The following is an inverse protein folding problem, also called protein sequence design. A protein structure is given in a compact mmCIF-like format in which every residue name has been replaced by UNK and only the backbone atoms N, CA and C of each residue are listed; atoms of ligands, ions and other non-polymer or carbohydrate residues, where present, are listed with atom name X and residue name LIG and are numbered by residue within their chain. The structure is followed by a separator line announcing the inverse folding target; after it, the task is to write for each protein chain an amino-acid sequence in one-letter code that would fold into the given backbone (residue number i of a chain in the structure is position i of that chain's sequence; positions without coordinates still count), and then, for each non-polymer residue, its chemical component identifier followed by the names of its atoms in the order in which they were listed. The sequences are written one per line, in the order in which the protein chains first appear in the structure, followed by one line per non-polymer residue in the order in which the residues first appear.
data_IF_846958401482
#
_entry.id   IF_846958401482
#
_cell.length_a   1.000
_cell.length_b   1.000
_cell.length_c   1.000
_cell.angle_alpha   90.00
_cell.angle_beta   90.00
_cell.angle_gamma   90.00
#
_symmetry.space_group_name_H-M   'P 1'
#
loop_
_entity.id
_entity.type
_entity.pdbx_description
1 polymer ?
#
# COMPACT_ATOMS: atom_id res chain seq x y z
N UNK A 1 -48.72 48.83 57.61
CA UNK A 1 -49.36 50.64 57.90
C UNK A 1 -49.14 51.02 56.40
N UNK A 2 -50.18 51.07 56.45
CA UNK A 2 -50.00 52.49 55.17
C UNK A 2 -49.90 51.99 53.65
N UNK A 3 -51.39 52.04 53.08
CA UNK A 3 -51.74 52.74 52.29
C UNK A 3 -51.46 54.02 51.38
N UNK A 4 -51.86 53.94 50.11
CA UNK A 4 -53.17 54.65 49.10
C UNK A 4 -52.58 54.75 48.21
N UNK A 5 -53.74 55.07 46.86
CA UNK A 5 -54.07 55.58 45.56
C UNK A 5 -53.74 55.36 45.10
N UNK A 6 -53.77 55.48 43.84
CA UNK A 6 -55.09 55.47 42.93
C UNK A 6 -55.33 57.04 41.95
N UNK A 7 -54.83 56.36 40.80
CA UNK A 7 -55.78 57.47 39.68
C UNK A 7 -56.13 56.52 38.24
N UNK A 8 -57.08 56.05 37.82
CA UNK A 8 -57.57 56.08 36.46
C UNK A 8 -57.14 57.11 35.73
N UNK A 9 -56.94 56.96 34.44
CA UNK A 9 -57.48 57.98 33.01
C UNK A 9 -57.45 57.04 31.66
N UNK A 10 -58.31 56.76 31.36
CA UNK A 10 -59.15 56.19 30.10
C UNK A 10 -58.44 57.45 28.51
N UNK A 11 -58.76 56.85 28.11
CA UNK A 11 -59.28 57.24 26.00
C UNK A 11 -57.69 57.23 25.35
N UNK A 12 -58.01 55.99 24.46
CA UNK A 12 -57.67 56.72 22.90
C UNK A 12 -56.89 55.58 21.81
N UNK A 13 -58.36 55.16 21.44
CA UNK A 13 -58.28 53.88 20.20
C UNK A 13 -57.83 54.59 19.34
N UNK A 14 -56.30 54.46 18.47
CA UNK A 14 -55.98 54.65 17.11
C UNK A 14 -55.75 53.26 16.69
N UNK A 15 -56.58 52.63 15.85
CA UNK A 15 -56.51 51.76 14.86
C UNK A 15 -55.21 52.17 13.82
N UNK A 16 -54.12 51.42 14.08
CA UNK A 16 -52.87 51.24 13.02
C UNK A 16 -53.05 50.21 12.19
N UNK A 17 -53.56 50.23 10.96
CA UNK A 17 -53.10 48.93 10.03
C UNK A 17 -52.01 48.77 9.84
N UNK A 18 -51.75 47.47 10.79
CA UNK A 18 -49.89 47.35 9.83
C UNK A 18 -50.51 45.99 8.67
N UNK A 19 -50.04 46.19 7.67
CA UNK A 19 -49.76 46.04 6.53
C UNK A 19 -48.88 45.10 6.83
N UNK A 20 -49.09 43.46 7.07
CA UNK A 20 -48.08 42.24 6.87
C UNK A 20 -47.29 41.98 5.59
N UNK A 21 -46.71 42.43 5.27
CA UNK A 21 -45.72 42.02 3.45
C UNK A 21 -45.29 40.84 4.43
N UNK A 22 -45.88 39.38 3.27
CA UNK A 22 -45.13 38.51 3.86
C UNK A 22 -43.98 38.60 2.54
N UNK A 23 -42.74 38.15 2.94
CA UNK A 23 -42.15 38.04 1.94
C UNK A 23 -41.52 36.97 2.01
N UNK A 24 -42.36 36.27 0.75
CA UNK A 24 -42.03 34.50 0.10
C UNK A 24 -40.55 35.10 0.40
N UNK A 25 -39.51 34.28 0.87
CA UNK A 25 -38.31 33.81 0.61
C UNK A 25 -38.23 32.51 -0.15
N UNK A 26 -38.19 32.54 -1.30
CA UNK A 26 -38.03 31.62 -1.90
C UNK A 26 -36.48 30.80 -1.98
N UNK A 27 -37.08 29.65 -1.26
CA UNK A 27 -35.54 28.67 -0.54
C UNK A 27 -35.44 27.98 -1.84
N UNK A 28 -34.22 28.90 -2.59
CA UNK A 28 -33.62 27.49 -3.60
C UNK A 28 -33.19 26.87 -2.63
N UNK A 29 -33.70 25.70 -2.89
CA UNK A 29 -34.06 24.29 -2.41
C UNK A 29 -32.91 23.48 -3.36
N UNK A 30 -32.02 23.75 -3.16
CA UNK A 30 -30.21 22.59 -3.88
C UNK A 30 -30.76 21.31 -3.18
N UNK A 31 -31.67 20.57 -4.01
CA UNK A 31 -31.19 19.08 -3.26
C UNK A 31 -29.87 18.85 -3.15
N UNK A 32 -28.90 18.96 -2.08
CA UNK A 32 -27.86 18.00 -1.64
C UNK A 32 -28.16 16.94 -1.04
N UNK A 33 -28.00 16.30 -2.57
CA UNK A 33 -27.84 14.83 -2.17
C UNK A 33 -26.57 14.98 -1.33
N UNK A 34 -27.12 13.95 -0.58
CA UNK A 34 -25.52 13.39 0.67
C UNK A 34 -24.64 12.63 -0.33
N UNK A 35 -23.19 13.38 -0.39
CA UNK A 35 -21.68 12.97 -1.21
C UNK A 35 -22.22 11.58 -1.17
N UNK A 36 -21.82 10.71 -2.36
CA UNK A 36 -21.88 9.64 -2.68
C UNK A 36 -20.41 8.86 -1.98
N UNK A 37 -20.77 7.99 -0.91
CA UNK A 37 -19.98 7.39 -0.01
C UNK A 37 -18.82 6.96 -1.00
N UNK A 38 -17.17 7.34 -0.60
CA UNK A 38 -16.12 6.40 -1.68
C UNK A 38 -16.14 4.93 -2.00
N UNK A 39 -15.69 4.25 -2.85
CA UNK A 39 -16.45 2.96 -3.32
C UNK A 39 -15.49 2.38 -2.42
N UNK A 40 -14.54 2.64 -1.75
CA UNK A 40 -13.18 2.04 -0.92
C UNK A 40 -13.50 3.18 0.45
N UNK A 41 -14.08 3.02 1.24
CA UNK A 41 -13.91 3.49 2.52
C UNK A 41 -12.52 3.18 3.19
N UNK A 42 -11.81 2.29 3.44
CA UNK A 42 -10.77 1.43 3.78
C UNK A 42 -9.79 0.62 3.03
N UNK A 43 -8.63 0.79 3.14
CA UNK A 43 -7.62 0.33 2.09
C UNK A 43 -6.46 -0.37 3.42
N UNK A 44 -6.23 -1.26 3.03
CA UNK A 44 -5.71 -2.51 4.02
C UNK A 44 -4.32 -2.73 3.36
N UNK A 45 -3.17 -3.11 4.19
CA UNK A 45 -2.28 -3.09 3.17
C UNK A 45 -1.09 -4.41 4.23
N UNK A 46 -0.68 -5.09 3.39
CA UNK A 46 0.24 -6.35 4.04
C UNK A 46 1.40 -6.14 2.94
N UNK A 47 2.41 -6.23 3.48
CA UNK A 47 3.95 -6.08 2.70
C UNK A 47 5.29 -5.84 4.05
N UNK A 48 6.42 -5.39 2.85
CA UNK A 48 7.99 -5.18 3.24
C UNK A 48 7.99 -3.63 3.63
N UNK A 49 9.06 -3.35 3.27
CA UNK A 49 9.76 -2.05 3.04
C UNK A 49 9.11 -0.83 2.32
N UNK A 50 8.80 -1.61 0.71
CA UNK A 50 8.24 -0.82 0.02
C UNK A 50 6.49 -0.47 -0.08
N UNK A 51 6.00 -1.03 1.24
CA UNK A 51 5.36 -0.51 1.80
C UNK A 51 4.74 -0.49 3.27
N UNK A 52 5.89 -0.26 3.23
CA UNK A 52 5.92 0.30 5.02
C UNK A 52 5.66 1.76 5.54
N UNK A 53 4.69 2.58 5.89
CA UNK A 53 4.74 3.75 6.14
C UNK A 53 5.08 4.33 7.70
N UNK A 54 5.93 3.36 8.12
CA UNK A 54 6.35 3.88 10.01
C UNK A 54 6.18 3.10 11.05
N UNK A 55 5.81 1.12 10.41
CA UNK A 55 5.69 0.47 11.68
C UNK A 55 6.89 0.24 12.33
N UNK A 56 8.27 0.29 11.05
CA UNK A 56 9.45 -0.02 11.70
C UNK A 56 10.29 1.05 12.13
N UNK A 57 10.10 2.24 11.50
CA UNK A 57 10.92 3.22 11.48
C UNK A 57 10.02 4.62 11.44
N UNK A 58 10.45 5.48 12.43
CA UNK A 58 11.62 5.74 13.07
C UNK A 58 12.01 5.22 14.22
N UNK A 59 11.49 3.90 14.89
CA UNK A 59 11.59 3.32 15.69
C UNK A 59 12.98 2.56 16.04
N UNK A 60 12.89 2.20 14.93
CA UNK A 60 13.91 0.79 15.16
C UNK A 60 15.09 1.49 14.83
N UNK A 61 16.43 0.47 14.93
CA UNK A 61 17.83 0.97 15.11
C UNK A 61 17.72 0.20 13.39
N UNK A 62 18.63 0.85 12.79
CA UNK A 62 19.03 0.58 11.28
C UNK A 62 18.13 0.79 10.44
N UNK A 63 16.92 2.16 10.68
CA UNK A 63 16.01 3.12 9.86
C UNK A 63 17.19 3.85 9.33
N UNK A 64 17.02 4.15 7.85
CA UNK A 64 17.31 5.24 7.02
C UNK A 64 17.19 6.31 7.48
N UNK A 65 18.27 7.63 7.25
CA UNK A 65 18.86 8.63 7.70
C UNK A 65 17.34 9.80 7.26
N UNK A 66 17.13 10.63 7.79
CA UNK A 66 15.87 11.52 7.84
C UNK A 66 16.80 12.91 8.15
N UNK A 67 16.27 13.64 6.58
CA UNK A 67 16.63 13.69 5.49
C UNK A 67 17.87 12.64 5.01
N UNK A 68 17.93 12.03 3.89
CA UNK A 68 16.94 11.93 2.30
C UNK A 68 15.92 11.10 2.43
N UNK A 69 15.81 10.14 3.11
CA UNK A 69 14.36 9.50 3.24
C UNK A 69 13.54 10.47 3.63
N UNK A 70 12.26 10.06 3.27
CA UNK A 70 11.26 10.49 3.63
C UNK A 70 10.91 9.76 5.13
N UNK A 71 10.80 10.59 6.25
CA UNK A 71 10.08 9.91 7.52
C UNK A 71 9.21 8.80 7.45
N UNK A 72 9.72 7.74 8.47
CA UNK A 72 9.13 6.34 7.92
C UNK A 72 9.33 5.38 6.86
N UNK A 73 9.45 5.92 6.04
CA UNK A 73 9.82 5.12 4.47
C UNK A 73 11.19 4.78 4.25
N UNK A 74 10.92 3.92 3.24
CA UNK A 74 12.35 3.13 2.70
C UNK A 74 12.56 4.08 0.97
N UNK A 75 11.87 5.41 1.00
CA UNK A 75 12.34 6.03 0.14
C UNK A 75 12.20 7.62 0.46
N UNK A 76 12.09 8.05 -1.10
CA UNK A 76 12.64 9.76 -1.31
C UNK A 76 11.13 10.22 -0.75
N UNK A 77 9.89 9.60 -0.71
CA UNK A 77 8.87 10.38 -0.91
C UNK A 77 7.60 9.43 -0.89
N UNK A 78 6.28 9.83 -0.84
CA UNK A 78 5.05 8.84 -0.75
C UNK A 78 5.86 7.45 -1.52
N UNK A 79 4.57 6.31 -0.80
CA UNK A 79 5.06 5.24 -1.18
C UNK A 79 3.56 5.06 -2.27
N UNK A 80 3.76 4.04 -3.34
CA UNK A 80 2.38 3.43 -4.07
C UNK A 80 1.39 3.23 -3.25
N UNK A 81 1.03 2.49 -2.50
CA UNK A 81 -0.66 2.14 -1.67
C UNK A 81 -0.76 3.53 -0.81
N UNK A 82 -0.24 4.46 -0.78
CA UNK A 82 -0.36 5.99 0.16
C UNK A 82 -1.59 6.78 -1.27
N UNK A 83 -0.61 6.64 -2.80
CA UNK A 83 -1.12 6.97 -4.24
C UNK A 83 -2.44 6.14 -4.76
N UNK A 84 -2.59 4.86 -4.29
CA UNK A 84 -4.05 4.13 -4.20
C UNK A 84 -4.88 4.67 -3.36
N UNK A 85 -4.59 4.51 -2.21
CA UNK A 85 -5.80 4.63 -0.85
C UNK A 85 -6.01 6.22 -1.09
N UNK A 86 -5.26 7.42 -1.14
CA UNK A 86 -5.82 8.43 -1.57
C UNK A 86 -6.31 8.96 -2.84
N UNK A 87 -6.90 8.24 -3.72
CA UNK A 87 -7.93 8.10 -4.78
C UNK A 87 -9.22 8.06 -4.22
N UNK A 88 -9.52 7.28 -3.27
CA UNK A 88 -10.67 6.91 -3.02
C UNK A 88 -10.73 7.70 -1.19
N UNK A 89 -10.18 8.69 -0.91
CA UNK A 89 -10.01 9.24 -0.12
C UNK A 89 -9.87 8.72 1.18
N UNK A 90 -9.01 7.64 1.55
CA UNK A 90 -8.39 6.83 2.15
C UNK A 90 -6.95 7.14 2.51
N UNK A 91 -6.37 7.28 3.71
CA UNK A 91 -5.20 7.18 4.48
C UNK A 91 -4.75 5.49 4.69
N UNK A 92 -3.31 5.32 4.44
CA UNK A 92 -2.53 4.05 5.21
C UNK A 92 -1.93 4.47 6.18
N UNK A 93 -2.10 4.93 7.32
CA UNK A 93 -1.07 5.22 8.28
C UNK A 93 -0.76 3.42 8.80
N UNK A 94 0.53 4.11 9.73
CA UNK A 94 1.04 2.67 10.12
C UNK A 94 0.23 2.03 11.64
N UNK A 95 -0.21 0.52 11.64
CA UNK A 95 -0.62 -0.54 12.49
C UNK A 95 -0.37 -0.23 13.60
N UNK A 96 1.43 0.13 13.79
CA UNK A 96 1.16 0.48 15.24
C UNK A 96 0.86 1.52 15.71
N UNK A 97 0.20 2.51 14.80
CA UNK A 97 -0.24 3.71 15.38
C UNK A 97 -2.06 3.55 15.67
N UNK A 98 -2.60 2.07 15.12
CA UNK A 98 -3.64 2.29 15.15
C UNK A 98 -4.06 2.35 13.58
N UNK A 99 -3.59 2.42 12.62
CA UNK A 99 -3.76 2.36 11.35
C UNK A 99 -4.35 1.36 10.37
N UNK A 100 -3.75 1.32 9.44
CA UNK A 100 -4.72 0.01 8.00
C UNK A 100 -3.53 -0.45 7.57
N UNK A 101 -2.16 0.05 7.45
CA UNK A 101 -1.13 -0.45 6.87
C UNK A 101 -0.06 -1.54 8.31
N UNK A 102 -0.25 -2.75 7.87
CA UNK A 102 0.15 -3.83 8.37
C UNK A 102 1.61 -4.18 7.61
N UNK A 103 2.27 -3.34 6.40
CA UNK A 103 3.43 -3.71 6.48
C UNK A 103 4.91 -3.79 6.83
N UNK A 104 5.79 -4.22 7.28
CA UNK A 104 7.09 -4.15 7.86
C UNK A 104 8.19 -4.28 7.25
N UNK A 105 8.94 -2.97 7.30
CA UNK A 105 10.50 -3.53 6.77
C UNK A 105 10.81 -4.71 7.26
N UNK A 106 11.62 -5.36 6.07
CA UNK A 106 12.00 -6.67 6.31
C UNK A 106 11.73 -8.01 6.47
N UNK A 107 10.33 -8.16 6.19
CA UNK A 107 9.34 -8.99 6.04
C UNK A 107 9.20 -9.99 5.29
N UNK A 108 8.97 -10.81 5.27
CA UNK A 108 9.36 -12.31 4.21
C UNK A 108 7.49 -12.78 3.82
N UNK A 109 7.38 -13.38 3.14
CA UNK A 109 5.70 -13.50 2.58
C UNK A 109 5.52 -14.35 3.76
N UNK A 110 6.07 -15.73 4.54
CA UNK A 110 6.28 -16.38 5.25
C UNK A 110 7.04 -17.37 5.80
N UNK A 111 6.64 -18.40 6.32
CA UNK A 111 8.28 -19.08 7.07
C UNK A 111 9.15 -19.69 5.40
N UNK A 112 10.66 -19.93 5.63
CA UNK A 112 11.33 -19.84 4.54
C UNK A 112 11.61 -21.54 5.21
N UNK A 113 11.44 -22.42 3.66
CA UNK A 113 12.12 -24.11 4.24
C UNK A 113 13.52 -23.95 4.32
N UNK A 114 13.04 -24.81 5.10
CA UNK A 114 14.61 -25.14 5.82
C UNK A 114 15.65 -24.09 6.30
N UNK A 115 15.29 -22.59 6.95
CA UNK A 115 15.51 -21.53 7.31
C UNK A 115 15.25 -22.15 8.80
N UNK A 116 16.62 -21.97 9.87
CA UNK A 116 16.29 -22.56 11.31
C UNK A 116 16.04 -21.23 12.23
N UNK A 117 16.80 -20.03 11.75
CA UNK A 117 16.48 -18.33 12.41
C UNK A 117 15.17 -18.12 12.23
N UNK A 118 14.22 -18.08 12.43
CA UNK A 118 13.07 -16.89 11.81
C UNK A 118 13.77 -15.48 12.37
N UNK A 119 13.01 -14.65 11.36
CA UNK A 119 12.62 -13.25 11.71
C UNK A 119 12.07 -13.06 12.81
N UNK A 120 12.55 -12.14 13.40
CA UNK A 120 11.55 -11.21 14.67
C UNK A 120 11.05 -10.28 13.40
N UNK A 121 10.91 -10.10 12.77
CA UNK A 121 9.64 -8.96 11.65
C UNK A 121 8.78 -9.96 11.66
N UNK A 122 7.42 -9.45 11.11
CA UNK A 122 6.02 -10.23 11.49
C UNK A 122 6.17 -10.41 9.89
N UNK A 123 6.18 -12.09 9.45
CA UNK A 123 5.66 -12.33 7.96
C UNK A 123 4.69 -12.03 7.47
N UNK A 124 3.95 -11.60 6.17
CA UNK A 124 2.74 -10.96 5.61
C UNK A 124 1.82 -11.72 6.02
N UNK A 125 1.81 -13.27 6.60
CA UNK A 125 1.27 -14.46 7.10
C UNK A 125 0.66 -13.35 8.15
N UNK A 126 1.65 -13.55 9.08
CA UNK A 126 1.25 -13.14 10.52
C UNK A 126 0.90 -11.32 10.30
N UNK A 127 0.96 -10.58 9.39
CA UNK A 127 0.31 -9.35 9.49
C UNK A 127 -1.16 -9.65 9.20
N UNK A 128 -1.32 -10.71 8.50
CA UNK A 128 -2.57 -10.57 8.19
C UNK A 128 -3.70 -11.27 9.78
N UNK A 129 -2.81 -12.14 10.48
CA UNK A 129 -2.78 -12.59 11.77
C UNK A 129 -3.27 -11.33 12.85
N UNK A 130 -2.27 -10.56 12.80
CA UNK A 130 -2.75 -9.39 13.39
C UNK A 130 -3.53 -8.47 13.29
N UNK A 131 -3.92 -8.37 11.66
CA UNK A 131 -5.20 -7.36 11.41
C UNK A 131 -6.35 -8.48 11.64
N UNK A 132 -6.49 -9.49 11.43
CA UNK A 132 -7.76 -10.31 11.88
C UNK A 132 -8.12 -10.65 13.32
N UNK A 133 -6.80 -10.55 14.14
CA UNK A 133 -7.36 -10.03 15.50
C UNK A 133 -7.82 -8.87 16.22
N UNK A 134 -7.56 -7.82 15.14
CA UNK A 134 -8.15 -6.59 15.45
C UNK A 134 -10.22 -6.29 15.10
N UNK A 135 -10.56 -7.55 14.03
CA UNK A 135 -11.91 -7.43 13.24
C UNK A 135 -12.73 -7.75 14.32
N UNK A 136 -13.99 -7.47 14.58
CA UNK A 136 -14.90 -7.75 15.22
C UNK A 136 -16.55 -8.28 14.37
N UNK A 137 -16.19 -9.39 13.75
CA UNK A 137 -17.36 -9.89 12.49
C UNK A 137 -16.94 -9.92 11.43
N UNK A 138 -17.64 -9.33 10.56
CA UNK A 138 -16.98 -10.12 8.97
C UNK A 138 -16.29 -8.52 8.60
N UNK A 139 -15.50 -8.94 7.40
CA UNK A 139 -15.03 -7.48 6.84
C UNK A 139 -15.79 -7.22 6.08
N UNK A 140 -15.85 -5.37 5.91
CA UNK A 140 -16.61 -4.90 4.62
C UNK A 140 -16.54 -4.76 3.27
N UNK A 141 -17.23 -5.29 2.26
CA UNK A 141 -17.16 -5.29 1.26
C UNK A 141 -16.78 -4.25 0.10
N UNK A 142 -16.43 -3.07 0.91
CA UNK A 142 -16.21 -1.64 0.18
C UNK A 142 -14.33 -1.19 1.11
N UNK A 143 -14.02 -2.30 1.66
CA UNK A 143 -12.66 -2.14 2.10
C UNK A 143 -11.49 -3.14 0.60
N UNK A 144 -10.61 -2.30 0.15
CA UNK A 144 -9.51 -2.84 -1.00
C UNK A 144 -8.37 -3.11 0.04
N UNK A 145 -8.03 -4.38 0.10
CA UNK A 145 -6.79 -4.94 0.44
C UNK A 145 -5.91 -5.18 -0.61
N UNK A 146 -4.55 -4.96 0.26
CA UNK A 146 -3.30 -4.50 -0.81
C UNK A 146 -2.38 -5.85 -0.24
N UNK A 147 -2.17 -6.51 -0.88
CA UNK A 147 -1.06 -8.10 -0.86
C UNK A 147 0.24 -7.59 -1.52
N UNK A 148 1.24 -6.94 -1.22
CA UNK A 148 2.91 -6.54 -1.74
C UNK A 148 3.30 -7.75 -1.76
N UNK A 149 2.95 -8.38 -2.29
CA UNK A 149 4.14 -9.62 -2.88
C UNK A 149 5.42 -9.19 -3.85
N UNK A 150 5.84 -7.96 -3.67
CA UNK A 150 7.53 -7.85 -3.74
C UNK A 150 8.17 -8.11 -2.58
N UNK A 151 7.60 -8.47 -1.14
CA UNK A 151 8.18 -9.30 -0.13
C UNK A 151 9.02 -10.00 -0.04
N UNK A 152 8.14 -10.97 -1.75
CA UNK A 152 9.21 -12.39 -2.34
C UNK A 152 10.88 -11.66 -2.29
N UNK A 153 11.18 -10.77 -2.70
CA UNK A 153 12.24 -10.13 -2.46
C UNK A 153 13.31 -10.42 -1.26
N UNK A 154 12.80 -10.56 -0.03
CA UNK A 154 13.40 -11.02 0.82
C UNK A 154 13.08 -12.40 1.39
N UNK A 155 12.21 -12.80 0.62
CA UNK A 155 12.72 -14.42 0.80
C UNK A 155 13.68 -14.62 -0.07
N UNK A 156 13.89 -14.18 -1.37
CA UNK A 156 15.06 -14.15 -2.65
C UNK A 156 15.91 -14.30 -1.43
N UNK A 157 16.12 -13.25 -1.07
CA UNK A 157 17.91 -12.57 -0.09
C UNK A 157 18.06 -13.77 0.91
N UNK A 158 17.09 -14.24 1.13
CA UNK A 158 17.36 -15.30 2.63
C UNK A 158 17.17 -16.21 2.41
N UNK A 159 16.75 -16.74 0.72
CA UNK A 159 16.36 -18.44 0.52
C UNK A 159 17.84 -18.67 -0.08
N UNK A 160 18.86 -17.83 -1.29
CA UNK A 160 19.45 -17.90 -2.15
C UNK A 160 20.78 -18.45 -1.38
N UNK A 161 21.48 -18.12 -0.14
CA UNK A 161 22.76 -18.87 0.71
C UNK A 161 21.42 -20.37 0.78
N UNK A 162 20.93 -21.08 1.41
CA UNK A 162 20.16 -22.33 1.30
C UNK A 162 19.83 -22.80 0.14
N UNK A 163 19.71 -22.59 -0.87
CA UNK A 163 19.92 -22.60 -2.46
C UNK A 163 21.48 -23.17 -2.75
N UNK A 164 22.20 -22.15 -2.45
CA UNK A 164 23.38 -22.16 -2.86
C UNK A 164 24.05 -23.74 -1.78
N UNK A 165 23.75 -23.81 -0.81
CA UNK A 165 23.97 -24.99 -0.06
C UNK A 165 23.39 -26.06 -0.17
N UNK A 166 22.37 -26.51 -0.92
CA UNK A 166 21.43 -27.55 -1.25
C UNK A 166 20.62 -28.22 -0.59
N UNK A 167 20.37 -26.82 0.67
CA UNK A 167 19.40 -27.20 1.92
C UNK A 167 17.99 -27.11 1.27
N UNK A 168 17.10 -26.13 -0.01
CA UNK A 168 16.71 -25.92 -0.63
C UNK A 168 16.59 -26.06 -1.74
N UNK A 169 15.51 -25.97 -2.78
CA UNK A 169 15.43 -25.47 -4.22
C UNK A 169 14.72 -24.15 -4.43
N UNK A 170 14.78 -23.83 -5.55
CA UNK A 170 14.41 -22.63 -6.15
C UNK A 170 12.84 -22.87 -6.18
N UNK A 171 12.39 -24.09 -6.22
CA UNK A 171 11.04 -24.53 -6.79
C UNK A 171 10.27 -24.57 -4.92
N UNK A 172 10.86 -24.65 -4.38
CA UNK A 172 10.15 -24.69 -2.80
C UNK A 172 10.21 -23.43 -2.47
N UNK A 173 11.27 -22.34 -2.25
CA UNK A 173 10.80 -21.41 -2.38
C UNK A 173 10.32 -20.48 -2.65
N UNK A 174 9.69 -20.62 -4.02
CA UNK A 174 9.26 -20.05 -4.62
C UNK A 174 7.38 -20.66 -4.36
N UNK A 175 7.73 -22.03 -4.02
CA UNK A 175 6.27 -22.41 -3.98
C UNK A 175 5.79 -22.49 -2.70
N UNK A 176 6.34 -22.08 -1.87
CA UNK A 176 6.11 -21.59 0.11
C UNK A 176 5.69 -20.25 -0.49
N UNK A 177 5.78 -19.37 -1.01
CA UNK A 177 5.85 -17.96 -0.95
C UNK A 177 4.18 -18.27 -1.79
N UNK A 178 4.12 -18.84 -2.95
CA UNK A 178 2.53 -18.72 -3.68
C UNK A 178 1.84 -19.37 -3.04
N UNK A 179 1.97 -20.20 -1.85
CA UNK A 179 1.23 -20.41 -0.81
C UNK A 179 0.54 -19.74 0.30
N UNK A 180 2.08 -18.87 0.39
CA UNK A 180 1.81 -17.97 1.64
C UNK A 180 0.52 -16.85 1.49
N UNK A 181 0.61 -16.22 -0.04
CA UNK A 181 -0.03 -15.50 -0.71
C UNK A 181 -1.52 -15.61 -1.11
N UNK A 182 -1.43 -17.55 -1.33
CA UNK A 182 -2.95 -17.92 -1.78
C UNK A 182 -3.76 -18.10 -0.23
N UNK A 183 -2.89 -18.44 0.70
CA UNK A 183 -3.29 -18.91 2.17
C UNK A 183 -4.38 -17.19 2.46
N UNK A 184 -3.66 -15.75 2.21
CA UNK A 184 -3.73 -14.90 2.66
C UNK A 184 -5.26 -14.41 1.51
N UNK A 185 -5.40 -14.48 0.54
CA UNK A 185 -6.17 -14.28 -0.22
C UNK A 185 -7.80 -14.64 0.21
N UNK A 186 -7.24 -16.66 0.33
CA UNK A 186 -8.58 -17.55 0.87
C UNK A 186 -8.67 -17.02 2.30
N UNK A 187 -7.99 -16.85 2.90
CA UNK A 187 -8.55 -16.02 4.24
C UNK A 187 -9.30 -14.46 4.53
N UNK A 188 -8.85 -14.26 3.90
CA UNK A 188 -9.75 -12.51 3.68
C UNK A 188 -10.56 -12.67 2.43
N UNK A 189 -11.21 -13.78 1.99
CA UNK A 189 -12.12 -13.91 0.89
C UNK A 189 -13.21 -14.71 1.81
N UNK A 190 -12.92 -15.39 2.93
CA UNK A 190 -13.44 -16.32 4.00
C UNK A 190 -14.33 -15.37 5.12
N UNK A 191 -13.07 -14.19 4.57
CA UNK A 191 -13.72 -13.41 6.44
C UNK A 191 -14.86 -12.12 5.55
N UNK A 192 -15.40 -12.07 4.71
CA UNK A 192 -15.64 -11.29 3.85
C UNK A 192 -15.30 -10.58 2.88
N UNK A 193 -13.95 -10.23 2.36
CA UNK A 193 -13.14 -9.32 1.49
C UNK A 193 -13.46 -9.43 0.52
N UNK A 194 -14.15 -8.70 -0.61
CA UNK A 194 -14.57 -8.67 -2.23
C UNK A 194 -13.72 -7.95 -2.78
N UNK A 195 -12.36 -7.17 -2.19
CA UNK A 195 -11.49 -6.27 -3.70
C UNK A 195 -10.58 -6.82 -3.02
N UNK A 196 -9.49 -7.43 -3.61
CA UNK A 196 -8.10 -7.51 -3.69
C UNK A 196 -7.20 -7.51 -4.49
N UNK A 197 -6.12 -6.68 -4.30
CA UNK A 197 -4.80 -6.13 -5.26
C UNK A 197 -3.69 -7.30 -4.66
N UNK A 198 -2.83 -7.93 -5.45
CA UNK A 198 -2.19 -8.41 -5.85
C UNK A 198 -0.83 -7.99 -6.23
N UNK A 199 -0.17 -7.50 -6.06
CA UNK A 199 1.44 -7.19 -6.38
C UNK A 199 2.11 -7.89 -6.68
N UNK A 200 3.05 -8.42 -7.32
CA UNK A 200 3.55 -9.39 -7.56
C UNK A 200 4.99 -8.62 -7.28
N UNK A 201 6.50 -9.81 -7.39
CA UNK A 201 7.86 -9.11 -7.35
C UNK A 201 8.01 -8.39 -8.65
N UNK A 202 8.78 -7.25 -8.29
CA UNK A 202 9.83 -6.97 -9.82
C UNK A 202 11.05 -7.80 -10.23
N UNK A 203 11.36 -7.96 -11.42
CA UNK A 203 12.55 -8.45 -11.46
C UNK A 203 13.59 -8.31 -10.20
N UNK A 204 13.77 -8.75 -9.48
CA UNK A 204 15.14 -8.57 -8.75
C UNK A 204 16.16 -8.71 -9.12
N UNK A 205 16.28 -9.24 -10.19
CA UNK A 205 17.95 -9.72 -11.01
C UNK A 205 18.33 -7.68 -11.35
N UNK A 206 17.21 -6.86 -11.65
CA UNK A 206 17.46 -5.70 -12.25
C UNK A 206 18.12 -4.97 -11.37
N UNK A 207 17.64 -5.09 -9.64
CA UNK A 207 18.04 -4.19 -8.18
C UNK A 207 19.00 -3.81 -8.66
N UNK A 208 19.91 -2.85 -8.26
CA UNK A 208 21.33 -2.37 -8.39
C UNK A 208 22.21 -3.19 -7.25
N UNK A 209 21.27 -3.75 -5.93
CA UNK A 209 22.42 -4.57 -5.54
C UNK A 209 22.63 -6.56 -5.95
N UNK A 210 21.71 -6.41 -6.41
CA UNK A 210 21.66 -7.43 -7.19
C UNK A 210 22.89 -7.90 -8.38
N UNK A 211 22.61 -6.67 -9.75
CA UNK A 211 23.65 -6.36 -10.40
C UNK A 211 24.83 -6.19 -9.46
N UNK A 212 25.23 -5.78 -8.70
CA UNK A 212 26.55 -5.70 -8.08
C UNK A 212 26.83 -6.89 -7.24
N UNK A 213 26.47 -7.97 -7.04
CA UNK A 213 26.76 -9.31 -7.25
C UNK A 213 27.08 -10.00 -8.04
N UNK A 214 26.63 -9.46 -9.42
CA UNK A 214 27.82 -10.17 -10.85
C UNK A 214 26.53 -11.27 -11.23
N UNK A 215 26.55 -11.57 -12.39
CA UNK A 215 26.17 -12.57 -13.50
C UNK A 215 25.17 -13.54 -12.66
N UNK A 216 26.06 -14.15 -12.16
CA UNK A 216 25.39 -15.61 -11.30
C UNK A 216 23.66 -14.77 -10.17
N UNK A 217 24.39 -13.94 -9.91
CA UNK A 217 23.08 -13.91 -8.64
C UNK A 217 22.32 -13.27 -9.54
N UNK A 218 22.57 -12.57 -10.41
CA UNK A 218 21.37 -11.81 -11.16
C UNK A 218 20.18 -13.05 -12.32
N UNK A 219 21.07 -13.66 -12.72
CA UNK A 219 20.63 -15.03 -12.96
C UNK A 219 19.40 -16.10 -12.44
N UNK A 220 20.25 -15.93 -11.49
CA UNK A 220 19.53 -16.67 -9.72
C UNK A 220 18.00 -15.67 -9.73
N UNK A 221 18.37 -14.37 -9.26
CA UNK A 221 17.38 -13.89 -8.75
C UNK A 221 16.55 -13.56 -10.09
N UNK A 222 16.56 -13.02 -11.27
CA UNK A 222 15.82 -13.36 -12.32
C UNK A 222 14.87 -14.61 -12.55
N UNK A 223 15.40 -16.13 -12.20
CA UNK A 223 14.51 -17.14 -12.60
C UNK A 223 13.80 -17.16 -11.41
N UNK A 224 13.97 -17.05 -10.38
CA UNK A 224 13.21 -16.89 -9.10
C UNK A 224 12.03 -15.85 -9.02
N UNK A 225 12.25 -14.71 -9.40
CA UNK A 225 11.22 -13.71 -9.73
C UNK A 225 10.40 -14.11 -10.74
N UNK A 226 10.84 -14.26 -12.06
CA UNK A 226 10.00 -14.95 -13.33
C UNK A 226 9.24 -15.99 -12.69
N UNK A 227 9.58 -17.22 -11.99
CA UNK A 227 9.17 -18.36 -11.81
C UNK A 227 7.98 -18.12 -10.73
N UNK A 228 8.11 -16.79 -9.77
CA UNK A 228 7.15 -16.76 -8.63
C UNK A 228 5.98 -15.81 -9.32
N UNK A 229 6.54 -14.90 -10.39
CA UNK A 229 5.08 -14.10 -11.47
C UNK A 229 4.25 -14.80 -11.95
N UNK A 230 4.88 -15.72 -12.64
CA UNK A 230 3.93 -16.67 -13.60
C UNK A 230 3.78 -17.59 -12.92
N UNK A 231 3.50 -18.48 -12.12
CA UNK A 231 3.72 -19.57 -11.30
C UNK A 231 2.20 -18.83 -10.23
N UNK A 232 2.19 -17.45 -9.62
CA UNK A 232 1.72 -16.49 -9.04
C UNK A 232 0.10 -16.64 -9.61
N UNK A 233 0.45 -15.95 -10.56
CA UNK A 233 -0.51 -15.58 -11.67
C UNK A 233 -1.07 -16.77 -12.45
N UNK A 234 -0.79 -18.21 -12.39
CA UNK A 234 -1.47 -19.63 -12.27
C UNK A 234 -2.26 -19.51 -11.49
N UNK A 235 -1.79 -19.75 -10.58
CA UNK A 235 -2.14 -20.16 -9.09
C UNK A 235 -3.60 -19.58 -8.70
N UNK A 236 -3.13 -18.46 -8.75
CA UNK A 236 -4.31 -17.33 -8.35
C UNK A 236 -5.13 -17.53 -9.64
N UNK A 237 -5.12 -17.38 -10.62
CA UNK A 237 -6.52 -17.88 -11.80
C UNK A 237 -7.05 -19.20 -11.60
N UNK A 238 -6.43 -20.11 -11.31
CA UNK A 238 -6.87 -21.75 -11.19
C UNK A 238 -8.00 -21.47 -9.73
N UNK A 239 -7.20 -20.84 -8.87
CA UNK A 239 -8.13 -20.65 -7.30
C UNK A 239 -9.06 -19.90 -7.37
N UNK A 240 -9.31 -18.91 -8.39
CA UNK A 240 -10.09 -17.83 -8.32
C UNK A 240 -11.66 -18.58 -8.73
N UNK A 241 -11.90 -19.63 -9.10
CA UNK A 241 -13.57 -20.50 -9.15
C UNK A 241 -13.64 -21.00 -7.92
N UNK A 242 -13.15 -20.71 -6.62
CA UNK A 242 -13.20 -21.02 -5.25
C UNK A 242 -13.21 -19.60 -4.63
N UNK A 243 -13.23 -18.40 -4.71
CA UNK A 243 -13.43 -17.14 -4.61
C UNK A 243 -14.93 -16.49 -5.45
N UNK A 244 -16.01 -16.84 -5.38
CA UNK A 244 -17.48 -16.41 -6.33
C UNK A 244 -17.73 -14.89 -5.81
N UNK A 245 -17.85 -13.84 -6.52
CA UNK A 245 -17.72 -12.74 -5.95
C UNK A 245 -16.54 -11.80 -6.10
N UNK A 246 -15.42 -12.55 -5.65
CA UNK A 246 -13.91 -11.39 -5.42
C UNK A 246 -13.57 -11.74 -6.40
N UNK A 247 -13.48 -9.53 -6.52
CA UNK A 247 -12.75 -8.79 -7.31
C UNK A 247 -11.23 -8.94 -6.87
N UNK A 248 -10.08 -10.00 -7.90
CA UNK A 248 -8.75 -10.01 -7.31
C UNK A 248 -8.51 -9.27 -8.61
N UNK A 249 -7.87 -8.47 -8.44
CA UNK A 249 -7.16 -7.43 -9.05
C UNK A 249 -5.24 -7.44 -8.76
N UNK A 250 -4.68 -8.02 -9.92
CA UNK A 250 -3.12 -8.78 -10.40
C UNK A 250 -2.22 -7.95 -11.30
N UNK A 251 -1.48 -6.46 -10.27
CA UNK A 251 -0.34 -6.30 -11.15
C UNK A 251 1.04 -7.41 -11.09
N UNK A 252 1.51 -7.24 -12.45
CA UNK A 252 2.46 -7.86 -12.81
C UNK A 252 3.49 -7.07 -13.25
N UNK A 253 4.19 -6.83 -12.03
CA UNK A 253 5.82 -6.09 -11.80
C UNK A 253 6.87 -6.22 -12.27
N UNK A 254 6.29 -7.80 -12.60
CA UNK A 254 7.64 -8.78 -12.94
C UNK A 254 8.06 -7.93 -14.35
N UNK A 255 6.97 -8.25 -15.58
CA UNK A 255 7.19 -7.68 -16.41
C UNK A 255 7.01 -5.83 -16.77
N UNK A 256 6.37 -5.29 -16.00
CA UNK A 256 6.58 -4.04 -15.65
C UNK A 256 8.00 -3.45 -15.16
N UNK A 257 8.66 -4.09 -14.56
CA UNK A 257 10.28 -3.54 -14.33
C UNK A 257 11.06 -3.94 -15.41
N UNK A 258 10.58 -5.28 -16.28
CA UNK A 258 11.55 -4.80 -17.22
C UNK A 258 11.46 -3.99 -18.51
N UNK A 259 9.65 -3.80 -18.66
CA UNK A 259 9.33 -2.92 -19.49
C UNK A 259 10.35 -1.68 -18.75
N UNK A 260 9.81 -1.17 -17.96
CA UNK A 260 11.29 0.39 -17.48
C UNK A 260 12.75 0.19 -17.44
N UNK A 261 12.89 -0.99 -17.61
CA UNK A 261 14.07 -1.12 -17.05
C UNK A 261 14.96 -1.15 -19.15
N UNK A 262 13.85 -1.80 -19.95
CA UNK A 262 14.43 -1.68 -21.33
C UNK A 262 13.88 -0.27 -22.13
N UNK A 263 13.30 0.51 -21.75
CA UNK A 263 13.13 1.63 -22.30
C UNK A 263 12.70 2.97 -20.71
N UNK A 264 13.32 3.35 -20.36
CA UNK A 264 13.10 4.45 -18.97
C UNK A 264 12.66 5.51 -19.41
N UNK A 265 12.66 6.02 -20.62
CA UNK A 265 11.74 7.32 -21.30
C UNK A 265 10.48 6.90 -21.48
N UNK A 266 10.21 5.68 -22.12
CA UNK A 266 8.87 5.57 -22.06
C UNK A 266 7.65 6.04 -20.38
N UNK A 267 8.65 6.21 -19.45
CA UNK A 267 8.01 5.85 -18.17
C UNK A 267 8.57 7.39 -17.64
N UNK A 268 9.08 8.44 -18.23
CA UNK A 268 9.20 9.70 -17.53
C UNK A 268 10.68 9.56 -16.77
N UNK A 269 11.35 8.15 -16.97
CA UNK A 269 12.64 8.06 -16.52
C UNK A 269 13.86 8.11 -16.98
N UNK A 270 15.24 8.77 -16.81
CA UNK A 270 16.59 8.51 -17.48
C UNK A 270 17.01 7.75 -17.05
N UNK A 271 17.25 7.16 -15.62
CA UNK A 271 17.89 6.01 -14.71
C UNK A 271 16.65 5.26 -14.26
N UNK A 272 16.94 3.75 -15.17
CA UNK A 272 16.39 2.93 -14.33
C UNK A 272 17.22 1.95 -13.87
N UNK A 273 18.44 1.70 -13.48
CA UNK A 273 20.26 1.13 -13.35
C UNK A 273 20.86 1.23 -12.32
N UNK A 274 21.00 2.36 -11.95
CA UNK A 274 21.72 3.32 -10.60
C UNK A 274 20.72 3.50 -9.89
N UNK A 275 21.52 3.87 -8.46
CA UNK A 275 21.01 4.14 -7.35
C UNK A 275 20.71 5.13 -7.16
N UNK A 276 19.57 6.60 -6.69
CA UNK A 276 19.69 7.91 -6.76
C UNK A 276 20.51 7.93 -5.38
N UNK A 277 20.29 7.41 -4.14
CA UNK A 277 21.40 7.86 -3.33
C UNK A 277 22.14 6.54 -2.51
N UNK A 278 23.03 6.79 -2.13
CA UNK A 278 24.25 5.66 -2.33
C UNK A 278 25.11 6.36 -1.09
N UNK A 279 26.34 5.39 -0.27
CA UNK A 279 26.68 5.32 0.62
C UNK A 279 28.52 5.40 0.48
N UNK A 280 28.92 5.84 -0.08
CA UNK A 280 30.57 5.30 0.06
C UNK A 280 31.43 6.09 1.41
N UNK A 281 31.97 4.89 2.05
CA UNK A 281 32.32 5.13 3.07
C UNK A 281 31.66 6.19 4.22
N UNK A 282 32.21 7.28 4.03
CA UNK A 282 31.63 8.73 4.93
C UNK A 282 30.82 9.27 4.09
N UNK A 283 30.76 9.31 2.62
CA UNK A 283 30.40 10.19 1.81
C UNK A 283 28.69 9.89 1.28
N UNK A 284 27.73 11.12 1.49
CA UNK A 284 26.49 10.51 0.94
C UNK A 284 26.57 10.97 -0.17
N UNK A 285 25.80 9.98 -1.46
CA UNK A 285 25.62 11.06 -2.38
C UNK A 285 24.18 10.64 -2.48
N UNK A 286 23.50 11.92 -3.38
CA UNK A 286 22.25 11.76 -3.86
C UNK A 286 22.36 12.71 -4.82
N UNK A 287 21.39 12.04 -5.84
CA UNK A 287 21.32 12.57 -7.66
C UNK A 287 20.79 13.89 -7.75
N UNK A 288 21.02 14.69 -8.46
CA UNK A 288 19.96 15.76 -8.77
C UNK A 288 18.72 15.53 -9.04
N UNK A 289 18.29 14.77 -9.78
CA UNK A 289 17.20 14.40 -10.40
C UNK A 289 16.48 13.18 -9.62
N UNK A 290 16.08 13.06 -8.18
CA UNK A 290 15.42 11.72 -7.94
C UNK A 290 14.31 11.45 -8.33
N UNK A 291 13.33 12.07 -9.25
CA UNK A 291 12.09 12.03 -9.87
C UNK A 291 12.37 11.07 -11.30
N UNK A 292 13.67 11.15 -11.65
CA UNK A 292 14.33 10.34 -12.84
C UNK A 292 14.75 9.33 -12.78
N UNK A 293 14.91 8.59 -11.45
CA UNK A 293 15.19 7.16 -11.40
C UNK A 293 14.55 6.55 -11.22
N UNK A 294 14.60 4.96 -11.26
CA UNK A 294 13.96 4.18 -10.78
C UNK A 294 13.77 3.45 -9.22
N UNK A 295 15.14 3.63 -8.64
CA UNK A 295 16.17 3.44 -7.84
C UNK A 295 16.41 4.22 -7.11
N UNK A 296 15.67 4.36 -5.60
CA UNK A 296 16.24 5.31 -4.62
C UNK A 296 17.39 5.07 -3.92
N UNK A 297 17.27 3.81 -3.57
CA UNK A 297 18.75 3.37 -3.26
C UNK A 297 19.22 1.90 -3.96
N UNK A 298 20.31 0.93 -3.35
CA UNK A 298 20.02 -0.30 -3.97
C UNK A 298 19.30 -1.44 -4.24
N UNK A 299 17.87 -0.92 -3.62
CA UNK A 299 16.83 -1.90 -3.67
C UNK A 299 15.29 -1.05 -3.55
N UNK A 300 15.16 0.18 -3.17
CA UNK A 300 14.05 0.46 -3.13
C UNK A 300 13.25 1.20 -4.49
N UNK A 301 12.42 1.65 -4.66
CA UNK A 301 11.70 2.65 -5.77
C UNK A 301 11.97 3.96 -5.09
N UNK A 302 12.22 5.13 -6.30
CA UNK A 302 12.12 6.44 -5.87
C UNK A 302 9.90 6.27 -5.13
N UNK A 303 10.38 7.52 -5.15
CA UNK A 303 8.74 8.39 -4.80
C UNK A 303 8.34 8.49 -6.13
N UNK A 304 8.78 9.20 -7.22
CA UNK A 304 8.25 8.32 -9.10
C UNK A 304 7.99 7.52 -9.30
N UNK A 305 8.86 6.14 -9.28
CA UNK A 305 8.58 4.72 -9.62
C UNK A 305 7.51 4.73 -8.51
N UNK A 306 7.15 4.82 -7.82
CA UNK A 306 6.44 4.42 -6.78
C UNK A 306 5.05 4.78 -7.09
N UNK A 307 5.18 6.34 -7.44
CA UNK A 307 3.72 6.88 -8.25
C UNK A 307 3.16 6.20 -9.38
N UNK A 308 4.22 5.49 -10.24
CA UNK A 308 3.88 4.47 -11.51
C UNK A 308 3.62 3.56 -10.99
N UNK A 309 3.94 3.05 -9.91
CA UNK A 309 3.49 1.56 -9.93
C UNK A 309 2.05 2.37 -9.05
N UNK A 310 1.61 2.83 -8.24
CA UNK A 310 0.32 3.18 -8.25
C UNK A 310 -0.87 3.40 -8.87
N UNK A 311 -0.10 4.33 -10.58
CA UNK A 311 -1.44 4.59 -11.23
C UNK A 311 -1.31 3.21 -11.73
N UNK A 312 -0.31 2.12 -12.18
CA UNK A 312 -0.78 1.07 -12.87
C UNK A 312 -1.76 0.51 -12.16
N UNK A 313 -1.92 0.15 -10.70
CA UNK A 313 -2.42 -0.56 -9.99
C UNK A 313 -3.87 0.46 -10.21
N UNK A 314 -4.10 1.91 -10.12
CA UNK A 314 -5.41 2.79 -10.04
C UNK A 314 -6.02 2.35 -11.61
N UNK A 315 -5.07 2.19 -12.66
CA UNK A 315 -5.76 1.62 -13.90
C UNK A 315 -6.27 0.42 -13.57
N UNK A 316 -6.26 -0.78 -12.78
CA UNK A 316 -7.16 -1.63 -12.62
C UNK A 316 -8.10 -1.74 -12.11
N UNK A 317 -8.44 -0.82 -11.09
CA UNK A 317 -9.64 -0.71 -10.05
C UNK A 317 -10.11 0.62 -10.81
N UNK A 318 -11.60 0.02 -10.20
CA UNK A 318 -13.16 0.68 -10.55
C UNK A 318 -12.58 2.47 -10.52
N UNK A 319 -13.33 3.15 -11.02
CA UNK A 319 -13.59 4.82 -10.70
C UNK A 319 -13.91 4.88 -9.59
N UNK A 320 -13.08 5.81 -8.44
CA UNK A 320 -14.01 6.50 -7.71
C UNK A 320 -15.56 6.73 -7.95
N UNK A 321 -16.15 7.25 -7.16
CA UNK A 321 -17.83 7.10 -7.05
C UNK A 321 -17.96 8.75 -6.57
#
# INVERSE_FOLDING_TARGET
MLSIFGRTARLGTRAAAVTLSALILASCGGSDSPPTPPLFGTTVVFGASVTDTGNVCPAAPGCPPVPPYASGRYSNGPLYVETVAARYGAAVTPSTRGGTNFAYAGARTGAIPGLTTQSTTPSMVAQLDQFMATQRGQLSNRSLFIIDATTFGNNVNAGLPLIGAGTITGTQLVTAAITDIVTMVTRLYAAGARHVVVVNAPNIGLTPLVQAAGAQAIGAATQLSGGFAQNLAATLAQQSAGWPGLNLYQLDLFTLSNQITANPAAFGLSNATAPCFSVSGTTVNVCAQPNQYLYWDSFHPTAAASSLIGQRINALLPAPQ
#
